data_IF_290554857674
#
_entry.id   IF_290554857674
#
_cell.length_a   1.000
_cell.length_b   1.000
_cell.length_c   1.000
_cell.angle_alpha   90.00
_cell.angle_beta   90.00
_cell.angle_gamma   90.00
#
_symmetry.space_group_name_H-M   'P 1'
#
loop_
_entity.id
_entity.type
_entity.pdbx_description
1 polymer ?
#
# COMPACT_ATOMS: atom_id res chain seq x y z
N UNK A 1 1.26 -12.38 -17.17
CA UNK A 1 0.47 -12.57 -16.07
C UNK A 1 0.92 -11.03 -15.29
N UNK A 2 0.34 -10.19 -15.35
CA UNK A 2 1.08 -8.28 -15.08
C UNK A 2 0.58 -8.72 -13.45
N UNK A 3 1.00 -8.93 -12.82
CA UNK A 3 1.15 -8.81 -11.48
C UNK A 3 2.03 -8.01 -10.56
N UNK A 4 1.25 -6.53 -10.79
CA UNK A 4 1.99 -5.58 -10.05
C UNK A 4 3.23 -5.69 -9.22
N UNK A 5 4.37 -6.24 -9.33
CA UNK A 5 5.05 -6.56 -8.41
C UNK A 5 5.27 -4.97 -7.43
N UNK A 6 4.22 -5.55 -6.18
CA UNK A 6 4.60 -4.30 -4.93
C UNK A 6 5.39 -4.23 -4.03
N UNK A 7 6.48 -5.33 -4.07
CA UNK A 7 8.06 -5.35 -3.24
C UNK A 7 8.85 -4.19 -3.88
N UNK A 8 8.31 -4.23 -5.18
CA UNK A 8 9.74 -2.53 -5.76
C UNK A 8 8.98 -1.45 -5.13
N UNK A 9 8.15 -1.50 -4.70
CA UNK A 9 7.56 0.44 -3.84
C UNK A 9 7.80 0.32 -1.98
N UNK A 10 8.71 -1.31 -1.47
CA UNK A 10 9.89 -1.09 -0.26
C UNK A 10 10.62 -0.28 -0.05
N UNK A 11 10.98 0.33 1.16
CA UNK A 11 12.67 1.07 1.33
C UNK A 11 12.50 1.37 2.90
N UNK A 12 13.44 1.92 3.43
CA UNK A 12 13.46 2.05 4.93
C UNK A 12 12.20 3.08 5.64
N UNK A 13 11.50 3.75 5.13
CA UNK A 13 10.09 4.09 5.42
C UNK A 13 8.68 3.38 4.93
N UNK A 14 8.85 2.46 4.25
CA UNK A 14 7.67 1.88 3.71
C UNK A 14 7.91 0.34 3.69
N UNK A 15 7.15 -0.52 4.07
CA UNK A 15 7.03 -2.26 4.27
C UNK A 15 5.77 -2.64 3.49
N UNK A 16 5.84 -3.21 3.01
CA UNK A 16 5.20 -4.41 2.20
C UNK A 16 4.39 -5.98 3.55
N UNK A 17 3.41 -5.75 3.88
CA UNK A 17 2.89 -6.51 4.62
C UNK A 17 1.19 -7.20 4.15
N UNK A 18 1.32 -8.40 4.67
CA UNK A 18 -0.54 -9.00 4.37
C UNK A 18 -1.33 -9.05 5.91
N UNK A 19 -2.46 -8.78 5.49
CA UNK A 19 -3.34 -8.70 6.96
C UNK A 19 -3.63 -10.25 6.97
N UNK A 20 -4.49 -10.63 7.76
CA UNK A 20 -5.28 -12.02 8.22
C UNK A 20 -5.67 -12.14 6.65
N UNK A 21 -6.39 -11.82 5.61
CA UNK A 21 -7.23 -11.60 4.35
C UNK A 21 -6.26 -11.95 2.94
N UNK A 22 -4.55 -12.08 3.40
CA UNK A 22 -3.38 -11.43 2.80
C UNK A 22 -3.97 -10.51 1.83
N UNK A 23 -4.42 -9.58 1.92
CA UNK A 23 -4.46 -8.10 1.52
C UNK A 23 -3.13 -7.58 1.30
N UNK A 24 -2.51 -6.79 0.85
CA UNK A 24 -1.21 -5.86 0.78
C UNK A 24 -1.70 -4.78 1.54
N UNK A 25 -1.04 -4.44 2.48
CA UNK A 25 -0.90 -3.40 3.14
C UNK A 25 0.58 -2.91 3.17
N UNK A 26 0.54 -1.59 3.29
CA UNK A 26 1.78 -0.69 3.38
C UNK A 26 1.65 -0.29 4.16
N UNK A 27 2.99 -0.48 5.46
CA UNK A 27 3.02 0.29 6.79
C UNK A 27 4.01 1.62 6.57
N UNK A 28 3.84 2.52 6.68
CA UNK A 28 4.29 3.75 6.40
C UNK A 28 5.45 4.17 8.20
N UNK A 29 6.49 4.57 8.08
CA UNK A 29 6.62 4.90 9.35
C UNK A 29 6.32 6.65 9.59
N UNK A 30 5.64 7.18 8.72
CA UNK A 30 4.97 8.76 9.35
C UNK A 30 4.32 9.01 7.85
N UNK A 31 3.57 10.14 8.26
CA UNK A 31 2.59 10.76 7.38
C UNK A 31 3.34 11.52 5.93
N UNK A 32 4.62 11.76 6.27
CA UNK A 32 5.44 12.03 4.91
C UNK A 32 5.79 11.09 4.35
N UNK A 33 6.11 10.22 4.51
CA UNK A 33 6.16 8.65 3.82
C UNK A 33 5.10 8.32 3.29
N UNK A 34 4.14 8.70 3.52
CA UNK A 34 2.64 8.46 2.83
C UNK A 34 2.06 9.21 1.81
N UNK A 35 2.72 11.06 1.54
CA UNK A 35 2.56 11.89 0.54
C UNK A 35 3.86 11.41 -0.52
N UNK A 36 4.82 11.34 0.10
CA UNK A 36 5.86 11.13 -0.99
C UNK A 36 6.06 9.77 -1.64
N UNK A 37 5.38 8.74 -1.11
CA UNK A 37 4.87 7.93 -1.78
C UNK A 37 3.58 8.24 -2.72
N UNK A 38 2.91 8.58 -2.30
CA UNK A 38 1.28 9.06 -3.67
C UNK A 38 2.22 9.77 -4.49
N UNK A 39 2.82 10.62 -4.34
CA UNK A 39 3.58 11.93 -5.43
C UNK A 39 4.45 11.17 -6.25
N UNK A 40 5.16 10.27 -6.07
CA UNK A 40 5.83 9.69 -6.70
C UNK A 40 5.09 8.07 -7.39
N UNK A 41 4.13 7.45 -6.82
CA UNK A 41 4.09 5.98 -7.45
C UNK A 41 2.43 6.76 -7.84
N UNK A 42 1.71 6.98 -8.58
CA UNK A 42 0.70 7.46 -9.63
C UNK A 42 0.07 6.45 -10.11
N UNK A 43 0.79 4.99 -9.74
CA UNK A 43 -0.22 3.75 -10.51
C UNK A 43 -1.22 3.51 -9.31
N UNK A 44 -0.53 3.79 -7.99
CA UNK A 44 -1.67 2.88 -7.05
C UNK A 44 -2.45 4.09 -6.34
N UNK A 45 -3.34 3.67 -6.11
CA UNK A 45 -4.35 4.14 -5.02
C UNK A 45 -4.42 4.00 -3.75
N UNK A 46 -3.73 4.49 -2.56
CA UNK A 46 -3.68 4.01 -1.10
C UNK A 46 -5.23 4.30 -0.22
N UNK A 47 -5.85 3.31 0.20
CA UNK A 47 -6.91 3.20 0.69
C UNK A 47 -6.65 2.95 2.03
N UNK A 48 -7.14 4.00 3.40
CA UNK A 48 -7.02 3.61 4.81
C UNK A 48 -7.49 1.91 4.71
N UNK A 49 -6.43 1.39 5.58
CA UNK A 49 -6.38 -0.35 6.13
C UNK A 49 -8.23 -0.23 6.42
N UNK A 50 -7.99 0.43 7.57
CA UNK A 50 -9.88 0.20 8.49
C UNK A 50 -11.11 0.70 7.22
N UNK A 51 -11.09 1.11 6.25
CA UNK A 51 -12.26 1.52 5.21
C UNK A 51 -12.21 0.87 4.26
N UNK A 52 -11.63 -0.75 4.19
CA UNK A 52 -11.16 -1.45 3.35
C UNK A 52 -12.65 -2.69 3.61
N UNK A 53 -14.05 -1.98 2.94
CA UNK A 53 -14.97 -2.96 3.79
C UNK A 53 -15.11 -4.58 2.58
N UNK A 54 -15.56 -5.50 2.73
CA UNK A 54 -15.39 -6.63 1.96
C UNK A 54 -16.28 -6.31 1.38
N UNK A 55 -16.99 -5.61 0.66
CA UNK A 55 -17.77 -5.18 -0.02
C UNK A 55 -17.54 -4.47 -1.37
N UNK A 56 -16.86 -5.46 -2.15
CA UNK A 56 -16.71 -5.01 -4.13
C UNK A 56 -17.85 -4.31 -4.41
N UNK A 57 -17.99 -3.01 -4.85
CA UNK A 57 -18.78 -2.87 -5.33
C UNK A 57 -18.47 -3.70 -7.19
#
# INVERSE_FOLDING_TARGET
DESTDLKKYENSRTMLVYDRFERPVYLFSNQYAVNAFKDRVKEIELLEALNVTNEVI
#
